data_IF_678253359147
#
_entry.id   IF_678253359147
#
_cell.length_a   1.000
_cell.length_b   1.000
_cell.length_c   1.000
_cell.angle_alpha   90.00
_cell.angle_beta   90.00
_cell.angle_gamma   90.00
#
_symmetry.space_group_name_H-M   'P 1'
#
loop_
_entity.id
_entity.type
_entity.pdbx_description
1 polymer ?
#
# COMPACT_ATOMS: atom_id res chain seq x y z
N UNK A 1 30.49 -31.45 -8.28
CA UNK A 1 29.13 -32.14 -8.85
C UNK A 1 28.52 -32.08 -9.79
N UNK A 2 27.68 -33.02 -10.38
CA UNK A 2 27.51 -33.30 -11.92
C UNK A 2 26.18 -32.68 -12.17
N UNK A 3 25.84 -31.68 -12.81
CA UNK A 3 24.81 -31.26 -13.03
C UNK A 3 24.47 -30.78 -14.33
N UNK A 4 23.73 -30.23 -14.54
CA UNK A 4 23.44 -29.81 -16.08
C UNK A 4 22.33 -28.48 -16.56
N UNK A 5 22.02 -27.88 -17.45
CA UNK A 5 21.38 -26.97 -17.64
C UNK A 5 20.98 -26.78 -19.44
N UNK A 6 19.77 -26.61 -19.64
CA UNK A 6 19.75 -25.71 -20.86
C UNK A 6 18.98 -24.74 -21.11
N UNK A 7 20.01 -24.28 -21.73
CA UNK A 7 19.90 -22.43 -22.29
C UNK A 7 19.37 -22.27 -23.85
N UNK A 8 17.86 -21.83 -23.74
CA UNK A 8 17.67 -21.58 -24.64
C UNK A 8 18.08 -20.12 -25.16
N UNK A 9 18.79 -19.86 -26.40
CA UNK A 9 18.62 -18.92 -27.01
C UNK A 9 17.75 -17.75 -28.41
N UNK A 10 16.88 -19.02 -28.16
CA UNK A 10 15.86 -17.94 -29.40
C UNK A 10 15.70 -19.27 -30.62
N UNK A 11 14.39 -18.62 -31.20
CA UNK A 11 14.18 -19.20 -33.25
C UNK A 11 14.67 -20.68 -33.26
N UNK A 12 14.32 -21.33 -31.47
CA UNK A 12 14.19 -22.96 -31.15
C UNK A 12 15.51 -23.74 -31.01
N UNK A 13 16.79 -22.72 -31.12
CA UNK A 13 17.94 -22.88 -30.67
C UNK A 13 18.21 -23.15 -29.23
N UNK A 14 18.78 -24.26 -28.48
CA UNK A 14 18.87 -24.78 -27.07
C UNK A 14 20.50 -25.39 -27.18
N UNK A 15 21.15 -24.10 -26.13
CA UNK A 15 22.26 -24.73 -25.73
C UNK A 15 22.51 -26.17 -24.65
N UNK A 16 23.26 -26.51 -24.71
CA UNK A 16 22.90 -28.03 -23.59
C UNK A 16 24.11 -27.88 -22.83
N UNK A 17 24.41 -27.28 -21.53
CA UNK A 17 25.41 -27.44 -20.39
C UNK A 17 25.57 -28.21 -19.24
N UNK A 18 26.66 -29.15 -19.33
CA UNK A 18 26.77 -29.97 -18.83
C UNK A 18 28.42 -29.68 -17.52
N UNK A 19 27.83 -29.65 -16.34
CA UNK A 19 29.05 -29.72 -15.47
C UNK A 19 29.38 -30.62 -15.04
N UNK A 20 30.57 -30.74 -15.91
CA UNK A 20 32.01 -32.25 -15.55
C UNK A 20 32.41 -32.39 -14.69
N UNK A 21 32.74 -31.17 -13.56
CA UNK A 21 33.62 -31.03 -12.76
C UNK A 21 33.49 -31.45 -11.33
N UNK A 22 34.43 -32.49 -10.81
CA UNK A 22 34.28 -32.97 -9.16
C UNK A 22 33.86 -32.26 -8.48
N UNK A 23 33.92 -31.34 -8.27
CA UNK A 23 33.79 -30.32 -7.20
C UNK A 23 32.14 -29.31 -7.71
N UNK A 24 31.87 -28.81 -6.92
CA UNK A 24 30.53 -27.86 -7.33
C UNK A 24 30.92 -26.86 -8.34
N UNK A 25 30.25 -26.17 -8.91
CA UNK A 25 30.48 -25.20 -9.92
C UNK A 25 30.25 -23.51 -9.17
N UNK A 26 30.05 -22.81 -9.78
CA UNK A 26 29.78 -21.23 -9.31
C UNK A 26 28.30 -20.75 -10.00
N UNK A 27 27.82 -19.68 -9.12
CA UNK A 27 26.93 -18.56 -9.26
C UNK A 27 26.83 -17.46 -9.25
N UNK A 28 26.43 -16.76 -10.27
CA UNK A 28 26.63 -15.30 -9.55
C UNK A 28 25.62 -15.36 -9.13
N UNK A 29 25.69 -14.29 -7.59
CA UNK A 29 24.71 -14.46 -6.54
C UNK A 29 24.60 -12.66 -6.52
N UNK A 30 23.48 -11.91 -6.70
CA UNK A 30 23.01 -10.58 -6.17
C UNK A 30 23.47 -10.37 -4.79
N UNK A 31 24.21 -9.55 -4.32
CA UNK A 31 24.43 -9.24 -3.20
C UNK A 31 23.73 -8.29 -2.26
N UNK A 32 23.47 -7.20 -3.64
CA UNK A 32 22.42 -6.19 -2.98
C UNK A 32 23.37 -4.84 -3.97
N UNK A 33 22.04 -3.80 -3.97
CA UNK A 33 22.80 -2.45 -4.39
C UNK A 33 23.27 -2.95 -5.61
N UNK A 34 23.04 -3.74 -6.44
CA UNK A 34 24.13 -4.10 -7.97
C UNK A 34 25.57 -4.42 -8.02
N UNK A 35 25.81 -5.07 -6.41
CA UNK A 35 27.16 -5.94 -6.18
C UNK A 35 26.90 -7.28 -6.49
N UNK A 36 27.53 -7.63 -7.66
CA UNK A 36 27.75 -9.12 -7.70
C UNK A 36 28.59 -10.26 -7.46
N UNK A 37 27.95 -11.10 -6.49
CA UNK A 37 29.62 -12.27 -6.27
C UNK A 37 29.06 -13.26 -6.72
N UNK A 38 30.75 -14.08 -7.20
CA UNK A 38 30.65 -15.88 -7.57
C UNK A 38 30.85 -16.66 -6.76
N UNK A 39 29.65 -17.34 -6.33
CA UNK A 39 29.93 -17.89 -4.87
C UNK A 39 29.59 -19.41 -5.43
N UNK A 40 30.30 -20.58 -4.75
CA UNK A 40 29.98 -21.99 -4.92
C UNK A 40 28.62 -21.89 -4.66
N UNK A 41 27.87 -23.48 -5.81
CA UNK A 41 26.27 -23.62 -5.16
C UNK A 41 26.03 -23.68 -3.90
N UNK A 42 26.58 -24.50 -3.01
CA UNK A 42 26.46 -24.67 -1.75
C UNK A 42 26.21 -23.44 -0.86
N UNK A 43 27.01 -22.49 -1.05
CA UNK A 43 26.73 -21.01 -0.77
C UNK A 43 26.04 -20.23 -1.29
N UNK A 44 25.86 -20.04 -2.69
CA UNK A 44 24.65 -19.37 -2.56
C UNK A 44 23.07 -20.42 -2.60
N UNK A 45 23.14 -21.61 -2.29
CA UNK A 45 21.58 -22.26 -1.84
C UNK A 45 21.45 -22.16 -0.58
N UNK A 46 22.62 -21.51 0.82
CA UNK A 46 22.64 -20.59 2.17
C UNK A 46 22.08 -19.58 1.94
N UNK A 47 22.57 -18.72 1.26
CA UNK A 47 21.99 -17.18 0.84
C UNK A 47 20.84 -17.10 0.41
N UNK A 48 20.45 -18.26 -0.39
CA UNK A 48 18.79 -18.25 -0.63
C UNK A 48 18.04 -18.07 0.30
N UNK A 49 18.49 -19.64 0.86
CA UNK A 49 17.86 -20.06 1.92
C UNK A 49 17.62 -18.93 3.18
N UNK A 50 18.53 -18.18 3.94
CA UNK A 50 18.72 -17.22 4.44
C UNK A 50 17.86 -15.74 4.19
N UNK A 51 17.47 -15.77 3.11
CA UNK A 51 16.73 -14.56 2.41
C UNK A 51 15.56 -14.95 2.83
N UNK A 52 14.57 -16.18 2.09
CA UNK A 52 13.74 -17.07 1.75
C UNK A 52 13.50 -16.97 3.51
N UNK A 53 14.01 -17.25 4.49
CA UNK A 53 13.53 -17.46 6.00
C UNK A 53 13.60 -15.46 6.09
N UNK A 54 14.04 -14.94 6.32
CA UNK A 54 13.75 -13.02 6.09
C UNK A 54 12.67 -12.73 5.67
N UNK A 55 12.63 -13.11 4.34
CA UNK A 55 11.21 -12.38 3.39
C UNK A 55 9.73 -13.18 4.36
N UNK A 56 9.96 -13.99 4.93
CA UNK A 56 8.62 -14.81 5.52
C UNK A 56 8.54 -14.23 7.09
N UNK A 57 9.80 -14.12 7.58
CA UNK A 57 9.58 -13.02 9.08
C UNK A 57 9.12 -12.00 8.71
N UNK A 58 9.48 -11.05 7.83
CA UNK A 58 8.89 -9.64 7.35
C UNK A 58 7.53 -9.88 7.00
N UNK A 59 7.44 -10.80 6.28
CA UNK A 59 6.01 -11.42 5.98
C UNK A 59 4.84 -10.92 7.25
N UNK A 60 5.56 -12.17 8.13
CA UNK A 60 4.74 -12.20 9.32
C UNK A 60 4.45 -11.10 10.04
N UNK A 61 5.49 -10.40 10.31
CA UNK A 61 5.59 -9.10 11.17
C UNK A 61 5.17 -7.89 10.52
N UNK A 62 4.47 -7.98 9.10
CA UNK A 62 3.73 -7.19 8.38
C UNK A 62 2.58 -7.71 8.50
N UNK A 63 2.24 -8.37 8.47
CA UNK A 63 0.67 -9.39 9.04
C UNK A 63 0.12 -8.67 9.90
N UNK A 64 0.67 -9.36 11.28
CA UNK A 64 0.09 -8.80 12.31
C UNK A 64 0.42 -7.40 12.58
N UNK A 65 1.19 -6.52 11.87
CA UNK A 65 1.34 -4.67 12.22
C UNK A 65 -0.27 -4.47 11.65
N UNK A 66 -0.47 -5.18 10.29
CA UNK A 66 -1.68 -4.86 9.71
C UNK A 66 -3.05 -4.99 10.31
N UNK A 67 -2.97 -6.20 11.02
CA UNK A 67 -4.02 -6.72 11.89
C UNK A 67 -4.28 -5.73 13.36
N UNK A 68 -3.14 -5.50 13.51
CA UNK A 68 -3.07 -4.68 14.97
C UNK A 68 -3.57 -3.35 14.83
N UNK A 69 -3.39 -2.81 13.51
CA UNK A 69 -3.90 -1.41 12.99
C UNK A 69 -4.83 -1.42 12.48
N UNK A 70 -5.89 -2.20 11.89
CA UNK A 70 -7.08 -2.45 11.64
C UNK A 70 -8.35 -2.35 12.74
N UNK A 71 -7.25 -3.38 14.07
CA UNK A 71 -8.20 -3.32 15.40
C UNK A 71 -8.11 -1.99 16.10
N UNK A 72 -7.00 -1.03 15.91
CA UNK A 72 -6.83 0.01 16.42
C UNK A 72 -7.95 1.09 15.51
N UNK A 73 -7.99 1.10 14.24
CA UNK A 73 -8.76 1.73 13.54
C UNK A 73 -10.49 1.64 14.03
N UNK A 74 -10.75 0.58 14.42
CA UNK A 74 -12.25 0.08 14.57
C UNK A 74 -12.39 0.39 16.07
N UNK A 75 -11.91 0.61 17.15
CA UNK A 75 -11.60 0.96 18.27
C UNK A 75 -11.85 2.39 18.41
N UNK A 76 -10.92 3.30 17.38
CA UNK A 76 -11.08 4.40 17.33
C UNK A 76 -12.22 5.22 16.78
N UNK A 77 -12.93 4.09 15.83
CA UNK A 77 -14.03 4.91 15.55
C UNK A 77 -14.92 4.54 16.17
N UNK A 78 -14.73 2.98 17.04
CA UNK A 78 -16.23 2.99 18.39
C UNK A 78 -16.74 4.45 19.60
N UNK A 79 -15.15 4.45 19.65
CA UNK A 79 -14.53 5.38 20.33
C UNK A 79 -15.01 7.01 19.65
N UNK A 80 -15.17 7.79 18.66
CA UNK A 80 -15.35 8.57 18.13
C UNK A 80 -17.43 8.65 18.36
N UNK A 81 -17.40 7.70 17.51
CA UNK A 81 -19.19 7.16 17.85
C UNK A 81 -19.32 7.92 18.88
N UNK A 82 -19.10 6.94 20.15
CA UNK A 82 -19.68 7.44 21.60
C UNK A 82 -19.51 8.61 22.30
N UNK A 83 -18.02 9.10 22.00
CA UNK A 83 -18.18 10.61 22.51
C UNK A 83 -19.09 11.46 21.34
N UNK A 84 -19.00 11.17 19.92
CA UNK A 84 -20.43 12.32 19.71
C UNK A 84 -21.72 11.72 19.91
N UNK A 85 -21.92 11.21 20.19
CA UNK A 85 -23.31 10.40 20.89
C UNK A 85 -23.44 10.94 22.33
N UNK A 86 -22.57 10.93 22.94
CA UNK A 86 -22.13 12.00 24.41
C UNK A 86 -22.54 13.57 24.08
N UNK A 87 -22.11 14.29 23.16
CA UNK A 87 -21.99 15.58 22.96
C UNK A 87 -23.78 15.94 22.10
N UNK A 88 -24.25 14.79 21.27
CA UNK A 88 -25.36 15.38 20.52
C UNK A 88 -26.86 14.67 21.68
N UNK A 89 -26.43 14.72 23.01
CA UNK A 89 -27.36 14.19 24.19
C UNK A 89 -28.68 15.77 23.58
N UNK A 90 -29.87 15.37 23.80
CA UNK A 90 -31.02 16.20 23.61
C UNK A 90 -31.39 16.97 24.99
N UNK A 91 -31.12 16.73 26.15
CA UNK A 91 -31.69 17.31 26.99
C UNK A 91 -31.43 18.68 27.29
N UNK A 92 -31.16 19.87 26.65
CA UNK A 92 -31.19 21.32 26.40
C UNK A 92 -32.07 21.56 25.32
N UNK A 93 -33.23 21.08 25.18
CA UNK A 93 -34.10 20.68 24.19
C UNK A 93 -35.56 21.33 25.30
N UNK A 94 -35.75 21.67 25.96
CA UNK A 94 -36.84 22.49 26.09
C UNK A 94 -37.75 23.66 25.58
N UNK A 95 -38.72 22.62 25.07
CA UNK A 95 -40.03 23.09 24.09
C UNK A 95 -39.83 24.34 24.56
N UNK A 96 -39.50 25.65 23.97
CA UNK A 96 -40.01 26.59 23.26
C UNK A 96 -41.70 27.00 23.23
N UNK A 97 -42.60 27.61 23.79
CA UNK A 97 -44.11 27.33 23.32
C UNK A 97 -43.94 28.06 21.87
N UNK A 98 -44.94 27.58 20.89
CA UNK A 98 -45.19 28.45 19.78
C UNK A 98 -45.87 29.55 19.93
N UNK A 99 -44.79 30.53 19.07
CA UNK A 99 -45.12 32.04 18.69
C UNK A 99 -45.36 31.95 17.37
N UNK A 100 -46.86 31.88 16.89
CA UNK A 100 -47.66 32.41 15.95
C UNK A 100 -46.84 32.98 14.37
N UNK A 101 -46.86 32.38 13.55
CA UNK A 101 -47.17 33.23 11.85
C UNK A 101 -47.53 34.40 11.45
N UNK A 102 -46.67 35.72 11.02
CA UNK A 102 -47.48 35.98 9.93
C UNK A 102 -47.07 36.03 8.79
N UNK A 103 -47.73 36.56 7.53
CA UNK A 103 -47.61 36.45 6.59
C UNK A 103 -46.55 36.60 5.32
N UNK A 104 -46.20 35.69 4.72
CA UNK A 104 -45.48 36.68 3.37
C UNK A 104 -45.68 37.52 2.81
N UNK A 105 -44.47 38.05 2.14
CA UNK A 105 -44.36 39.48 0.84
C UNK A 105 -43.28 39.39 0.01
N UNK A 106 -44.07 39.25 -1.07
CA UNK A 106 -42.85 39.81 -2.28
C UNK A 106 -41.36 39.82 -2.55
N UNK A 107 -40.87 38.78 -3.25
CA UNK A 107 -39.41 38.79 -4.35
C UNK A 107 -39.65 40.41 -4.60
N UNK A 108 -38.26 41.08 -4.82
CA UNK A 108 -37.82 41.30 -6.76
C UNK A 108 -37.03 40.48 -7.37
N UNK A 109 -36.86 40.69 -8.50
CA UNK A 109 -35.78 39.57 -9.21
C UNK A 109 -34.55 40.79 -9.81
N UNK A 110 -33.43 40.05 -9.71
CA UNK A 110 -32.33 40.49 -10.83
C UNK A 110 -31.63 41.87 -10.44
N UNK A 111 -30.67 41.99 -11.02
CA UNK A 111 -29.44 41.46 -12.22
C UNK A 111 -28.12 40.39 -11.57
N UNK A 112 -28.36 39.84 -12.42
CA UNK A 112 -26.62 38.73 -12.84
C UNK A 112 -25.40 39.45 -13.44
N UNK A 113 -24.43 39.40 -12.52
CA UNK A 113 -23.47 40.19 -13.11
C UNK A 113 -21.92 38.53 -12.92
N UNK A 114 -21.81 38.62 -14.73
CA UNK A 114 -20.88 37.65 -15.17
C UNK A 114 -19.65 38.41 -15.18
N UNK A 115 -18.20 38.08 -14.29
CA UNK A 115 -17.04 38.45 -14.89
C UNK A 115 -15.89 38.01 -13.92
N UNK A 116 -15.33 36.79 -14.44
CA UNK A 116 -13.56 36.48 -13.43
C UNK A 116 -13.32 35.08 -13.55
N UNK A 117 -12.84 35.27 -14.77
CA UNK A 117 -11.98 34.20 -15.26
C UNK A 117 -10.72 33.99 -14.34
N UNK A 118 -10.58 33.08 -13.44
CA UNK A 118 -9.49 32.47 -12.77
C UNK A 118 -9.31 30.93 -13.19
N UNK A 119 -8.46 30.29 -13.79
CA UNK A 119 -7.07 30.24 -13.83
C UNK A 119 -6.63 28.66 -13.12
N UNK A 120 -6.99 27.85 -14.36
CA UNK A 120 -6.18 26.75 -14.70
C UNK A 120 -5.58 25.92 -13.62
N UNK A 121 -5.74 24.56 -13.96
CA UNK A 121 -5.48 22.85 -13.39
C UNK A 121 -3.78 23.17 -12.82
N UNK A 122 -4.22 22.93 -11.99
CA UNK A 122 -2.70 22.10 -10.97
C UNK A 122 -2.85 21.04 -11.14
N UNK A 123 -2.08 20.67 -12.47
CA UNK A 123 -1.29 19.26 -12.27
C UNK A 123 -0.06 18.95 -11.82
N UNK A 124 -0.26 18.04 -10.87
CA UNK A 124 0.06 17.36 -9.92
C UNK A 124 1.49 16.09 -9.97
N UNK A 125 2.25 17.14 -10.51
CA UNK A 125 3.34 16.59 -10.39
C UNK A 125 4.45 17.38 -10.13
N UNK A 126 5.50 17.05 -8.94
CA UNK A 126 6.52 17.17 -8.36
C UNK A 126 6.88 16.80 -7.53
#
# INVERSE_FOLDING_TARGET
GRSGARLSIGSGVTLNYIHTGEEEGTALVDLGSGVYGEKPWGEALTITNERKDGISLLHKDLTEQASQLEMKITELAQQFNDAAATLQNPQDSQPSPAGEKPPAQEKPRRPQRRTGRFGSELTLDD
#
